data_IF_872282262454
#
_entry.id   IF_872282262454
#
_cell.length_a   1.000
_cell.length_b   1.000
_cell.length_c   1.000
_cell.angle_alpha   90.00
_cell.angle_beta   90.00
_cell.angle_gamma   90.00
#
_symmetry.space_group_name_H-M   'P 1'
#
loop_
_entity.id
_entity.type
_entity.pdbx_description
1 polymer ?
#
# COMPACT_ATOMS: atom_id res chain seq x y z
N UNK A 1 28.28 16.36 -3.19
CA UNK A 1 27.76 17.55 -3.15
C UNK A 1 27.13 17.32 -4.11
N UNK A 2 25.67 18.11 -3.76
CA UNK A 2 24.61 17.64 -4.63
C UNK A 2 24.88 18.76 -6.20
N UNK A 3 24.39 18.10 -7.21
CA UNK A 3 24.94 19.00 -8.67
C UNK A 3 23.19 19.41 -8.58
N UNK A 4 23.49 20.27 -9.75
CA UNK A 4 22.30 21.03 -10.60
C UNK A 4 21.45 19.68 -11.09
N UNK A 5 21.97 19.09 -11.49
CA UNK A 5 21.65 18.01 -12.84
C UNK A 5 20.47 17.17 -11.56
N UNK A 6 21.46 17.05 -10.41
CA UNK A 6 20.43 15.98 -9.44
C UNK A 6 19.29 16.74 -8.66
N UNK A 7 19.17 18.27 -8.49
CA UNK A 7 18.28 18.88 -8.56
C UNK A 7 17.40 19.20 -9.29
N UNK A 8 17.38 19.17 -10.76
CA UNK A 8 16.66 19.20 -11.62
C UNK A 8 15.90 17.97 -11.91
N UNK A 9 16.45 16.74 -11.81
CA UNK A 9 16.08 15.84 -12.01
C UNK A 9 14.87 15.06 -10.84
N UNK A 10 15.18 15.76 -9.19
CA UNK A 10 14.32 15.94 -8.33
C UNK A 10 12.80 16.22 -9.22
N UNK A 11 13.29 17.96 -9.22
CA UNK A 11 11.95 19.03 -8.99
C UNK A 11 11.26 18.16 -9.94
N UNK A 12 11.67 17.70 -10.85
CA UNK A 12 10.91 17.20 -12.59
C UNK A 12 10.18 15.83 -12.01
N UNK A 13 11.35 15.58 -11.21
CA UNK A 13 9.82 13.86 -10.52
C UNK A 13 8.80 14.57 -9.23
N UNK A 14 9.16 15.49 -8.51
CA UNK A 14 7.93 16.29 -7.64
C UNK A 14 7.06 16.93 -8.39
N UNK A 15 7.13 17.95 -9.52
CA UNK A 15 6.31 18.22 -10.55
C UNK A 15 4.92 17.36 -11.23
N UNK A 16 5.78 15.98 -11.56
CA UNK A 16 5.10 15.14 -12.33
C UNK A 16 4.54 14.33 -11.30
N UNK A 17 4.86 13.95 -10.49
CA UNK A 17 3.99 13.24 -9.11
C UNK A 17 2.90 14.19 -8.81
N UNK A 18 2.96 15.71 -8.35
CA UNK A 18 1.69 16.59 -8.10
C UNK A 18 1.17 16.34 -9.16
N UNK A 19 1.25 16.40 -10.69
CA UNK A 19 0.84 16.76 -12.04
C UNK A 19 -0.26 15.42 -11.79
N UNK A 20 0.55 14.38 -11.70
CA UNK A 20 -0.54 13.57 -11.93
C UNK A 20 -1.79 13.09 -10.31
N UNK A 21 -1.39 12.96 -9.32
CA UNK A 21 -2.66 13.48 -8.29
C UNK A 21 -2.97 14.44 -9.10
N UNK A 22 -2.67 15.89 -9.13
CA UNK A 22 -4.03 16.62 -9.73
C UNK A 22 -4.86 16.01 -10.85
N UNK A 23 -4.12 16.01 -11.88
CA UNK A 23 -5.61 15.37 -12.67
C UNK A 23 -6.17 13.84 -12.71
N UNK A 24 -5.83 12.96 -11.61
CA UNK A 24 -6.83 12.23 -10.73
C UNK A 24 -7.76 13.01 -9.87
N UNK A 25 -7.48 13.92 -9.07
CA UNK A 25 -8.19 14.05 -8.53
C UNK A 25 -9.22 15.42 -8.95
N UNK A 26 -9.11 15.32 -9.97
CA UNK A 26 -10.27 16.20 -11.38
C UNK A 26 -11.30 15.07 -12.14
N UNK A 27 -10.82 14.00 -11.84
CA UNK A 27 -10.97 12.63 -12.55
C UNK A 27 -12.32 12.37 -11.38
N UNK A 28 -11.89 12.01 -10.37
CA UNK A 28 -12.85 11.05 -9.15
C UNK A 28 -14.16 11.94 -8.98
N UNK A 29 -15.22 11.54 -9.09
CA UNK A 29 -16.32 12.08 -8.91
C UNK A 29 -17.39 12.00 -8.00
N UNK A 30 -16.84 10.33 -7.43
CA UNK A 30 -17.77 9.91 -6.32
C UNK A 30 -16.53 9.31 -5.31
N UNK A 31 -17.15 8.59 -4.32
CA UNK A 31 -16.81 7.61 -3.21
C UNK A 31 -15.79 6.47 -3.80
N UNK A 32 -16.89 5.88 -4.72
CA UNK A 32 -16.11 4.76 -5.10
C UNK A 32 -15.22 4.60 -6.26
N UNK A 33 -14.72 6.08 -6.91
CA UNK A 33 -13.78 6.48 -7.78
C UNK A 33 -12.20 6.39 -6.84
N UNK A 34 -13.00 7.26 -5.51
CA UNK A 34 -11.61 7.64 -4.67
C UNK A 34 -11.56 6.81 -4.07
N UNK A 35 -12.05 5.61 -3.72
CA UNK A 35 -11.58 4.47 -2.39
C UNK A 35 -10.92 3.21 -3.17
N UNK A 36 -11.52 2.81 -4.88
CA UNK A 36 -11.33 1.95 -5.42
C UNK A 36 -10.84 1.93 -6.70
N UNK A 37 -11.11 3.09 -7.24
CA UNK A 37 -10.72 3.55 -8.24
C UNK A 37 -12.00 3.20 -9.51
N UNK A 38 -13.00 3.25 -9.16
CA UNK A 38 -14.14 2.81 -9.51
C UNK A 38 -14.51 1.36 -10.15
N UNK A 39 -13.68 0.83 -8.97
CA UNK A 39 -13.49 -0.87 -9.51
C UNK A 39 -12.85 -1.13 -11.09
N UNK A 40 -12.14 -0.43 -12.17
CA UNK A 40 -12.11 -0.92 -13.44
C UNK A 40 -10.66 -1.05 -13.72
N UNK A 41 -10.09 -0.76 -12.50
CA UNK A 41 -8.67 -1.61 -12.26
C UNK A 41 -7.66 -2.71 -12.06
N UNK A 42 -7.52 -3.28 -13.90
CA UNK A 42 -7.15 -4.17 -13.99
C UNK A 42 -5.73 -5.14 -12.71
N UNK A 43 -5.57 -6.38 -12.38
CA UNK A 43 -5.25 -7.07 -12.14
C UNK A 43 -3.66 -6.88 -11.72
N UNK A 44 -3.11 -6.15 -12.53
CA UNK A 44 -1.68 -5.82 -13.28
C UNK A 44 -1.13 -4.91 -12.16
N UNK A 45 -1.95 -3.26 -12.75
CA UNK A 45 -2.02 -2.26 -12.10
C UNK A 45 -2.44 -2.15 -10.28
N UNK A 46 -3.22 -3.06 -9.89
CA UNK A 46 -3.45 -3.64 -8.65
C UNK A 46 -2.15 -3.98 -7.68
N UNK A 47 -1.61 -4.93 -8.92
CA UNK A 47 -0.31 -5.39 -8.03
C UNK A 47 0.93 -4.75 -8.34
N UNK A 48 0.96 -3.96 -9.42
CA UNK A 48 2.22 -3.27 -9.18
C UNK A 48 2.25 -1.69 -8.36
N UNK A 49 0.82 -1.52 -7.86
CA UNK A 49 0.46 -0.73 -7.05
C UNK A 49 0.93 -1.13 -5.63
N UNK A 50 0.26 -2.61 -5.30
CA UNK A 50 0.89 -3.25 -4.25
C UNK A 50 2.02 -3.02 -4.04
N UNK A 51 3.51 -3.96 -4.64
CA UNK A 51 4.41 -3.94 -5.01
C UNK A 51 4.92 -2.44 -4.76
N UNK A 52 4.53 -1.49 -5.14
CA UNK A 52 5.16 -0.06 -5.20
C UNK A 52 4.75 0.76 -3.59
N UNK A 53 4.11 0.19 -2.86
CA UNK A 53 3.51 0.72 -1.69
C UNK A 53 4.14 -0.70 -0.33
N UNK A 54 4.78 -1.50 -0.83
CA UNK A 54 5.56 -2.49 0.25
C UNK A 54 6.82 -2.03 0.16
N UNK A 55 7.33 -1.57 -1.35
CA UNK A 55 8.80 -1.00 -1.59
C UNK A 55 9.24 0.34 -1.09
N UNK A 56 9.09 0.97 -0.33
CA UNK A 56 8.78 2.12 0.30
C UNK A 56 10.71 2.40 0.41
N UNK A 57 10.74 3.58 0.82
CA UNK A 57 12.38 4.36 1.37
C UNK A 57 12.74 3.84 2.64
N UNK A 58 11.91 3.74 3.50
CA UNK A 58 12.17 3.45 4.63
C UNK A 58 13.05 2.04 4.34
N UNK A 59 11.89 1.04 3.73
CA UNK A 59 12.38 -0.04 3.17
C UNK A 59 13.83 -0.88 2.87
N UNK A 60 14.11 -0.11 2.38
CA UNK A 60 14.92 0.29 0.90
C UNK A 60 16.49 0.46 2.17
N UNK A 61 16.14 1.34 2.85
CA UNK A 61 16.62 1.93 3.87
C UNK A 61 17.52 0.34 5.11
N UNK A 62 16.25 0.60 5.83
CA UNK A 62 16.46 -0.87 6.69
C UNK A 62 16.70 -2.26 6.19
N UNK A 63 16.52 -2.59 5.11
CA UNK A 63 17.22 -3.77 4.42
C UNK A 63 18.39 -3.62 3.83
N UNK A 64 19.10 -2.28 3.29
CA UNK A 64 20.00 -1.82 3.18
C UNK A 64 21.35 -2.16 4.45
N UNK A 65 20.47 -1.78 5.23
CA UNK A 65 21.24 -2.17 6.68
C UNK A 65 21.12 -3.12 7.41
N UNK A 66 20.56 -3.61 7.55
CA UNK A 66 20.52 -5.57 7.64
C UNK A 66 21.37 -6.17 6.87
N UNK A 67 21.21 -5.93 5.80
CA UNK A 67 22.57 -6.44 4.72
C UNK A 67 23.87 -5.93 5.31
N UNK A 68 23.59 -4.95 5.96
CA UNK A 68 24.98 -4.18 6.19
C UNK A 68 25.62 -5.38 7.43
N UNK A 69 24.37 -5.50 8.19
CA UNK A 69 25.08 -5.96 9.61
C UNK A 69 25.14 -7.82 9.73
N UNK A 70 24.03 -8.57 9.30
CA UNK A 70 24.13 -9.89 8.93
C UNK A 70 24.17 -10.27 8.15
N UNK A 71 25.11 -9.46 6.62
CA UNK A 71 25.16 -9.88 5.19
C UNK A 71 23.91 -11.07 4.46
N UNK A 72 24.04 -11.85 3.98
CA UNK A 72 23.36 -12.43 3.16
C UNK A 72 22.03 -13.04 4.20
N UNK A 73 22.21 -13.46 4.90
CA UNK A 73 21.23 -13.88 6.58
C UNK A 73 19.87 -12.64 6.36
N UNK A 74 20.08 -11.46 6.32
CA UNK A 74 19.24 -10.25 6.03
C UNK A 74 18.08 -10.59 5.23
N UNK A 75 18.34 -10.98 4.17
CA UNK A 75 17.41 -11.35 2.56
C UNK A 75 16.50 -12.49 3.04
N UNK A 76 16.65 -13.44 4.38
CA UNK A 76 15.39 -14.35 4.90
C UNK A 76 14.60 -13.65 5.49
N UNK A 77 14.31 -12.00 5.55
CA UNK A 77 13.45 -11.47 5.79
C UNK A 77 12.18 -10.65 4.77
N UNK A 78 12.87 -10.77 3.64
CA UNK A 78 12.60 -10.74 2.27
C UNK A 78 11.79 -11.96 1.72
N UNK A 79 12.15 -13.18 2.13
CA UNK A 79 11.89 -14.05 1.72
C UNK A 79 10.66 -14.88 1.99
N UNK A 80 10.73 -14.64 3.29
CA UNK A 80 9.31 -15.17 4.65
C UNK A 80 7.69 -13.23 3.99
N UNK A 81 8.59 -12.28 3.97
CA UNK A 81 7.96 -11.49 3.44
C UNK A 81 6.70 -11.62 2.32
N UNK A 82 7.79 -12.24 1.30
CA UNK A 82 6.97 -12.73 -0.23
C UNK A 82 6.54 -14.20 -0.38
N UNK A 83 6.37 -15.19 0.74
CA UNK A 83 6.15 -16.19 0.70
C UNK A 83 4.82 -15.57 1.92
N UNK A 84 4.82 -14.94 2.67
CA UNK A 84 3.39 -14.24 2.95
C UNK A 84 2.58 -13.78 2.45
N UNK A 85 2.79 -12.66 1.06
CA UNK A 85 2.22 -11.85 0.05
C UNK A 85 1.89 -12.78 -0.40
N UNK A 86 2.55 -13.92 -1.27
CA UNK A 86 2.07 -14.85 -2.01
C UNK A 86 0.64 -15.87 -1.21
N UNK A 87 0.79 -16.05 -0.42
CA UNK A 87 0.03 -16.46 -0.06
C UNK A 87 -0.86 -15.95 0.53
N UNK A 88 -1.58 -14.81 1.00
CA UNK A 88 -2.60 -14.11 1.51
C UNK A 88 -3.05 -13.79 -0.19
N UNK A 89 -2.33 -13.85 -1.34
CA UNK A 89 -2.62 -13.35 -2.37
C UNK A 89 -3.69 -14.24 -3.30
N UNK A 90 -3.29 -15.74 -3.00
CA UNK A 90 -3.61 -16.68 -3.33
C UNK A 90 -4.88 -17.24 -2.33
N UNK A 91 -5.03 -17.18 -1.04
CA UNK A 91 -6.60 -17.64 -0.43
C UNK A 91 -6.95 -16.37 0.27
N UNK A 92 -6.32 -15.41 0.48
CA UNK A 92 -7.42 -14.37 1.11
C UNK A 92 -8.13 -13.18 0.04
N UNK A 93 -7.00 -13.04 -0.76
CA UNK A 93 -7.47 -12.03 -2.26
C UNK A 93 -8.59 -12.26 -2.77
N UNK A 94 -8.72 -13.85 -3.39
CA UNK A 94 -9.79 -13.96 -3.80
C UNK A 94 -11.42 -14.20 -3.15
N UNK A 95 -11.28 -14.56 -1.86
CA UNK A 95 -12.50 -14.55 -0.44
C UNK A 95 -12.61 -12.77 -0.55
N UNK A 96 -12.16 -11.94 -0.49
CA UNK A 96 -12.32 -10.79 -0.04
C UNK A 96 -12.79 -10.31 -0.58
N UNK A 97 -11.85 -10.16 -2.12
CA UNK A 97 -12.79 -9.42 -3.75
C UNK A 97 -14.15 -10.00 -3.96
N UNK A 98 -14.44 -11.03 -3.43
CA UNK A 98 -15.95 -11.72 -3.76
C UNK A 98 -16.92 -10.92 -2.98
N UNK A 99 -16.41 -10.39 -1.44
CA UNK A 99 -17.42 -10.16 -0.47
C UNK A 99 -17.63 -8.41 -0.41
N UNK A 100 -16.20 -7.46 -0.90
CA UNK A 100 -16.21 -6.42 -1.29
C UNK A 100 -16.85 -6.11 -2.65
N UNK A 101 -17.22 -6.62 -3.48
CA UNK A 101 -17.98 -6.68 -4.93
C UNK A 101 -19.34 -6.73 -4.90
N UNK A 102 -19.85 -7.55 -3.66
CA UNK A 102 -21.43 -7.62 -3.15
C UNK A 102 -21.80 -6.67 -2.33
N UNK A 103 -20.91 -6.61 -1.17
CA UNK A 103 -21.22 -5.28 -0.03
C UNK A 103 -21.06 -3.79 -0.40
N UNK A 104 -20.44 -3.81 -1.74
CA UNK A 104 -19.48 -2.26 -1.85
C UNK A 104 -19.04 -1.99 -0.34
N UNK A 105 -17.87 -2.84 -0.18
CA UNK A 105 -17.33 -2.00 0.98
C UNK A 105 -15.91 -1.61 0.55
N UNK A 106 -15.72 -0.61 1.59
CA UNK A 106 -14.12 0.62 1.05
C UNK A 106 -12.97 0.30 1.90
N UNK A 107 -13.07 -0.10 3.10
CA UNK A 107 -12.28 0.07 4.00
C UNK A 107 -12.15 -1.33 5.17
N UNK A 108 -10.66 -1.76 5.30
CA UNK A 108 -10.48 -2.52 6.22
C UNK A 108 -11.20 -2.79 7.45
N UNK A 109 -11.20 -1.78 8.13
CA UNK A 109 -12.38 -2.21 9.39
C UNK A 109 -13.70 -2.06 9.34
N UNK A 110 -14.53 -1.88 7.96
CA UNK A 110 -15.83 -2.34 7.53
C UNK A 110 -15.95 -3.50 7.17
N UNK A 111 -15.07 -4.26 6.70
CA UNK A 111 -14.99 -5.50 6.21
C UNK A 111 -14.65 -6.59 7.34
N UNK A 112 -14.30 -6.50 8.88
CA UNK A 112 -14.74 -6.93 9.98
C UNK A 112 -15.85 -6.18 10.75
N UNK A 113 -16.30 -5.59 10.32
CA UNK A 113 -17.67 -4.94 10.86
C UNK A 113 -18.56 -5.95 10.76
N UNK A 114 -18.89 -6.65 8.97
CA UNK A 114 -19.75 -7.00 8.25
C UNK A 114 -19.39 -8.52 8.23
N UNK A 115 -18.04 -9.43 8.78
CA UNK A 115 -17.60 -10.65 9.03
C UNK A 115 -17.60 -10.69 10.89
N UNK A 116 -17.58 -9.99 11.23
CA UNK A 116 -18.02 -9.82 12.92
C UNK A 116 -18.66 -8.73 13.67
N UNK A 117 -18.52 -7.98 14.34
CA UNK A 117 -19.16 -6.98 15.23
C UNK A 117 -18.49 -5.50 15.34
N UNK A 118 -19.25 -4.67 15.84
CA UNK A 118 -18.86 -2.92 15.89
C UNK A 118 -17.68 -3.19 17.11
N UNK A 119 -17.30 -4.04 17.63
CA UNK A 119 -15.77 -4.32 18.55
C UNK A 119 -14.63 -4.27 17.67
N UNK A 120 -14.74 -5.22 17.44
CA UNK A 120 -13.54 -5.70 16.26
C UNK A 120 -13.43 -4.79 15.17
N UNK A 121 -14.23 -4.32 14.91
CA UNK A 121 -14.16 -3.54 13.27
C UNK A 121 -13.46 -2.47 14.41
N UNK A 122 -13.81 -1.34 15.24
CA UNK A 122 -13.08 -0.52 15.95
C UNK A 122 -11.54 -0.98 16.69
N UNK A 123 -11.45 -2.37 16.78
CA UNK A 123 -10.00 -2.75 17.29
C UNK A 123 -9.03 -2.32 15.60
N UNK A 124 -10.01 -3.16 14.71
CA UNK A 124 -8.88 -3.33 13.54
C UNK A 124 -8.81 -1.73 13.20
N UNK A 125 -9.66 -0.89 13.18
CA UNK A 125 -9.62 0.87 12.72
C UNK A 125 -8.38 1.09 13.77
N UNK A 126 -8.19 0.89 15.15
CA UNK A 126 -7.49 1.41 15.79
C UNK A 126 -5.73 0.96 15.74
N UNK A 127 -5.88 -0.03 15.11
CA UNK A 127 -4.48 -0.82 15.02
C UNK A 127 -3.90 -0.47 13.88
N UNK A 128 -4.85 -0.36 12.55
CA UNK A 128 -4.86 0.39 11.59
C UNK A 128 -4.26 1.93 11.32
N UNK A 129 -5.04 2.32 12.08
CA UNK A 129 -4.67 3.94 12.57
C UNK A 129 -3.38 4.13 13.02
N UNK A 130 -3.32 3.80 14.05
CA UNK A 130 -1.48 3.67 14.68
C UNK A 130 -0.90 3.00 13.86
N UNK A 131 -0.72 1.88 13.20
CA UNK A 131 0.00 1.37 12.39
C UNK A 131 0.50 2.40 11.27
N UNK A 132 -0.60 2.71 10.24
CA UNK A 132 -0.49 4.08 9.56
C UNK A 132 0.55 5.31 9.92
N UNK A 133 0.40 5.64 11.06
CA UNK A 133 0.73 7.01 10.96
C UNK A 133 2.29 6.41 12.11
N UNK A 134 2.46 5.38 12.66
CA UNK A 134 4.08 4.84 12.86
C UNK A 134 4.92 4.88 11.51
N UNK A 135 4.01 4.68 10.30
CA UNK A 135 5.09 4.08 9.03
C UNK A 135 4.92 5.03 8.64
N UNK A 136 4.12 6.64 8.73
CA UNK A 136 4.19 7.91 7.98
C UNK A 136 5.07 9.15 8.74
N UNK A 137 5.51 8.56 10.24
CA UNK A 137 6.05 9.07 10.62
C UNK A 137 8.01 9.18 10.51
N UNK A 138 7.88 7.95 10.32
CA UNK A 138 9.59 7.74 10.19
C UNK A 138 9.77 7.70 8.45
#
# INVERSE_FOLDING_TARGET
MISAVDLIIFIVYLVGMLGVGFYFMRRNKDIDDYYVGGRSMSSLHIGLSVVATDVGGGFSIGLGGLGFAIGLAGSWMLFTGLIGAWLSAIFLIPRVFKLIGKHRLYTFPEIFLHLFNKRVALVAGIVSGIGYIGFTSA
#
